data_IF_326572024301
#
_entry.id   IF_326572024301
#
_cell.length_a   1.000
_cell.length_b   1.000
_cell.length_c   1.000
_cell.angle_alpha   90.00
_cell.angle_beta   90.00
_cell.angle_gamma   90.00
#
_symmetry.space_group_name_H-M   'P 1'
#
loop_
_entity.id
_entity.type
_entity.pdbx_description
1 polymer ?
#
# COMPACT_ATOMS: atom_id res chain seq x y z
N UNK A 1 10.74 6.20 -60.99
CA UNK A 1 10.01 5.74 -60.02
C UNK A 1 10.65 4.84 -59.46
N UNK A 2 10.93 5.04 -58.36
CA UNK A 2 11.42 4.15 -57.45
C UNK A 2 10.70 4.32 -55.79
N UNK A 3 9.93 3.32 -55.52
CA UNK A 3 9.30 3.19 -54.42
C UNK A 3 10.04 3.02 -53.28
N UNK A 4 10.07 3.69 -52.49
CA UNK A 4 10.43 3.24 -51.17
C UNK A 4 9.96 2.58 -50.33
N UNK A 5 10.49 1.51 -49.76
CA UNK A 5 9.46 0.31 -48.77
C UNK A 5 9.91 1.16 -47.53
N UNK A 6 9.05 1.04 -46.37
CA UNK A 6 9.61 1.26 -45.24
C UNK A 6 10.01 0.31 -44.42
N UNK A 7 11.19 0.66 -43.86
CA UNK A 7 11.59 -0.58 -42.68
C UNK A 7 11.10 -0.83 -41.63
N UNK A 8 10.24 -2.02 -41.33
CA UNK A 8 9.69 -2.66 -40.06
C UNK A 8 10.67 -3.19 -39.39
N UNK A 9 11.82 -3.02 -39.35
CA UNK A 9 12.53 -3.60 -38.52
C UNK A 9 13.09 -3.11 -37.00
N UNK A 10 11.71 -3.03 -36.18
CA UNK A 10 12.10 -2.01 -34.49
C UNK A 10 11.02 -2.06 -33.93
N UNK A 11 10.49 -2.92 -33.39
CA UNK A 11 9.30 -3.54 -32.43
C UNK A 11 9.22 -4.69 -32.46
N UNK A 12 9.94 -5.50 -31.68
CA UNK A 12 9.59 -6.80 -31.06
C UNK A 12 11.11 -6.68 -30.38
N UNK A 13 11.28 -5.69 -29.19
CA UNK A 13 12.17 -6.63 -28.40
C UNK A 13 10.66 -6.29 -26.55
N UNK A 14 9.79 -7.35 -26.92
CA UNK A 14 9.26 -7.69 -25.79
C UNK A 14 10.82 -8.58 -24.75
N UNK A 15 10.95 -7.74 -23.57
CA UNK A 15 11.68 -8.15 -22.80
C UNK A 15 11.24 -9.52 -22.16
N UNK A 16 11.91 -10.41 -22.25
CA UNK A 16 11.36 -11.89 -21.96
C UNK A 16 12.10 -11.72 -20.35
N UNK A 17 11.29 -11.56 -19.06
CA UNK A 17 11.35 -11.42 -17.76
C UNK A 17 11.79 -13.10 -17.75
N UNK A 18 13.24 -13.39 -17.92
CA UNK A 18 13.68 -14.41 -17.40
C UNK A 18 13.26 -14.72 -16.74
N UNK A 19 12.90 -16.28 -16.50
CA UNK A 19 12.05 -16.80 -15.49
C UNK A 19 13.21 -16.61 -14.39
N UNK A 20 12.59 -16.06 -12.99
CA UNK A 20 13.46 -16.15 -11.99
C UNK A 20 13.31 -17.67 -11.67
N UNK A 21 14.41 -18.50 -11.16
CA UNK A 21 14.67 -19.98 -10.72
C UNK A 21 13.54 -19.78 -9.93
N UNK A 22 12.16 -20.99 -9.70
CA UNK A 22 11.71 -20.93 -8.70
C UNK A 22 12.55 -21.65 -7.56
N UNK A 23 13.32 -20.56 -6.63
CA UNK A 23 13.84 -21.15 -5.09
C UNK A 23 12.62 -21.65 -4.57
N UNK A 24 12.96 -23.07 -3.89
CA UNK A 24 12.46 -24.28 -2.91
C UNK A 24 12.62 -23.51 -2.02
N UNK A 25 11.52 -23.49 -1.28
CA UNK A 25 11.29 -22.88 0.40
C UNK A 25 12.44 -23.67 0.72
N UNK A 26 13.11 -23.01 2.41
CA UNK A 26 13.93 -23.97 3.07
C UNK A 26 13.46 -23.82 4.30
N UNK A 27 13.41 -24.76 5.07
CA UNK A 27 12.77 -24.94 6.53
C UNK A 27 13.17 -23.90 7.42
N UNK A 28 12.40 -23.82 8.13
CA UNK A 28 11.79 -22.23 9.44
C UNK A 28 11.43 -21.10 8.58
N UNK A 29 11.45 -21.07 7.14
CA UNK A 29 10.60 -20.07 6.79
C UNK A 29 9.66 -19.18 7.10
N UNK A 30 9.33 -17.84 7.07
CA UNK A 30 8.43 -17.19 7.44
C UNK A 30 7.60 -16.94 6.20
N UNK A 31 6.45 -17.36 5.86
CA UNK A 31 5.88 -17.33 4.71
C UNK A 31 5.12 -16.22 4.71
N UNK A 32 4.68 -15.27 3.83
CA UNK A 32 3.60 -14.02 3.60
C UNK A 32 2.82 -14.85 2.90
N UNK A 33 1.91 -15.27 3.36
CA UNK A 33 0.56 -15.94 1.65
C UNK A 33 -0.31 -14.86 1.57
N UNK A 34 -0.67 -14.53 0.64
CA UNK A 34 -1.43 -13.53 -0.37
C UNK A 34 -2.21 -14.52 -1.48
N UNK A 35 -3.33 -13.86 -1.89
CA UNK A 35 -4.15 -14.02 -2.95
C UNK A 35 -4.28 -12.79 -3.64
N UNK A 36 -2.86 -12.27 -4.68
CA UNK A 36 -2.97 -11.15 -5.32
C UNK A 36 -3.75 -11.26 -6.87
N UNK A 37 -4.12 -10.44 -6.85
CA UNK A 37 -4.51 -10.13 -8.36
C UNK A 37 -4.57 -8.75 -9.09
N UNK A 38 -4.30 -7.82 -8.58
CA UNK A 38 -4.81 -6.51 -8.66
C UNK A 38 -3.68 -5.94 -7.53
N UNK A 39 -3.17 -5.28 -7.70
CA UNK A 39 -1.99 -4.13 -7.02
C UNK A 39 -2.45 -2.97 -6.08
N UNK A 40 -2.23 -2.89 -4.70
CA UNK A 40 -2.87 -1.65 -3.82
C UNK A 40 -1.99 -2.16 -2.75
N UNK A 41 -2.62 -1.14 -1.36
CA UNK A 41 -2.13 -1.51 -0.35
C UNK A 41 -1.72 -2.32 0.21
N UNK A 42 -2.31 -3.67 0.24
CA UNK A 42 -2.12 -5.10 0.54
C UNK A 42 -0.89 -5.45 0.17
N UNK A 43 -0.28 -5.60 -1.35
CA UNK A 43 0.15 -6.10 -1.79
C UNK A 43 1.98 -5.12 -1.51
N UNK A 44 1.39 -3.83 -1.26
CA UNK A 44 2.33 -2.56 -0.85
C UNK A 44 2.93 -3.13 0.76
N UNK A 45 1.86 -2.94 1.51
CA UNK A 45 2.33 -4.09 2.72
C UNK A 45 3.37 -5.48 3.03
N UNK A 46 3.24 -6.24 2.15
CA UNK A 46 3.69 -7.47 1.60
C UNK A 46 5.08 -7.10 1.55
N UNK A 47 4.88 -6.43 0.63
CA UNK A 47 6.26 -6.67 0.05
C UNK A 47 7.17 -5.77 0.54
N UNK A 48 7.00 -4.51 1.69
CA UNK A 48 7.79 -4.09 2.44
C UNK A 48 7.71 -4.88 4.15
N UNK A 49 6.64 -5.60 4.07
CA UNK A 49 7.35 -7.08 5.46
C UNK A 49 8.30 -7.78 4.94
N UNK A 50 8.45 -8.54 3.71
CA UNK A 50 9.28 -9.04 3.37
C UNK A 50 10.42 -8.75 2.97
N UNK A 51 10.79 -7.47 2.69
CA UNK A 51 11.60 -6.73 2.74
C UNK A 51 12.42 -6.29 3.88
N UNK A 52 11.40 -6.25 5.29
CA UNK A 52 11.91 -5.97 6.75
C UNK A 52 12.34 -7.09 7.16
N UNK A 53 11.54 -8.09 6.88
CA UNK A 53 12.01 -9.20 7.56
C UNK A 53 13.62 -9.73 7.74
N UNK A 54 13.65 -9.72 6.01
CA UNK A 54 14.96 -10.06 5.03
C UNK A 54 15.92 -9.13 5.86
N UNK A 55 16.10 -7.72 5.99
CA UNK A 55 16.57 -6.84 6.41
C UNK A 55 17.01 -7.06 8.03
N UNK A 56 16.24 -7.40 8.90
CA UNK A 56 16.10 -8.14 10.18
C UNK A 56 16.69 -9.70 10.42
N UNK A 57 17.55 -9.99 9.04
CA UNK A 57 18.09 -11.62 8.91
C UNK A 57 16.98 -12.33 9.08
N UNK A 58 15.61 -12.30 9.12
CA UNK A 58 14.86 -13.68 9.20
C UNK A 58 14.75 -14.48 7.30
N UNK A 59 14.50 -15.21 7.54
CA UNK A 59 13.98 -15.92 6.17
C UNK A 59 12.94 -15.91 6.05
N UNK A 60 12.35 -15.27 4.99
CA UNK A 60 10.64 -14.87 4.43
C UNK A 60 11.05 -14.78 3.21
N UNK A 61 9.63 -15.70 2.86
CA UNK A 61 9.11 -15.70 1.47
C UNK A 61 7.37 -15.23 1.10
N UNK A 62 7.32 -14.37 0.21
CA UNK A 62 6.07 -14.41 -0.67
C UNK A 62 5.19 -16.05 -0.95
N UNK A 63 4.43 -16.40 -0.66
CA UNK A 63 3.80 -17.30 -1.16
C UNK A 63 1.95 -17.00 -2.17
N UNK A 64 2.41 -17.08 -3.14
CA UNK A 64 1.21 -16.61 -3.99
C UNK A 64 0.66 -17.44 -4.10
N UNK A 65 -1.08 -17.83 -3.47
CA UNK A 65 -2.11 -18.89 -3.16
C UNK A 65 -2.62 -19.10 -4.98
N UNK A 66 -2.96 -18.13 -6.05
CA UNK A 66 -3.48 -18.45 -7.28
C UNK A 66 -2.31 -17.95 -8.38
N UNK A 67 -1.97 -18.66 -9.45
CA UNK A 67 -1.83 -18.12 -10.61
C UNK A 67 -2.80 -17.48 -10.84
N UNK A 68 -2.76 -16.15 -11.98
CA UNK A 68 -3.37 -15.76 -12.43
C UNK A 68 -2.85 -15.20 -13.84
N UNK A 69 -3.63 -15.26 -14.88
CA UNK A 69 -3.10 -14.57 -16.35
C UNK A 69 -4.29 -13.40 -17.13
N UNK A 70 -3.74 -12.07 -17.01
CA UNK A 70 -2.08 -12.14 -16.86
C UNK A 70 -1.26 -12.11 -15.56
N UNK A 71 -0.11 -11.79 -15.57
CA UNK A 71 0.58 -12.27 -14.63
C UNK A 71 0.10 -10.69 -13.51
N UNK A 72 0.11 -11.52 -12.47
CA UNK A 72 -0.26 -9.54 -11.55
C UNK A 72 0.98 -8.76 -11.32
N UNK A 73 0.60 -7.54 -10.94
CA UNK A 73 1.79 -6.53 -10.92
C UNK A 73 2.90 -6.70 -10.14
N UNK A 74 2.63 -7.33 -8.67
CA UNK A 74 3.35 -7.77 -7.67
C UNK A 74 4.27 -8.46 -8.34
N UNK A 75 4.18 -9.40 -8.69
CA UNK A 75 5.12 -10.49 -9.12
C UNK A 75 6.49 -9.62 -9.40
N UNK A 76 6.17 -8.62 -10.59
CA UNK A 76 7.05 -7.55 -11.23
C UNK A 76 7.63 -6.88 -10.04
N UNK A 77 7.28 -6.85 -8.83
CA UNK A 77 7.94 -5.20 -7.92
C UNK A 77 8.54 -6.43 -6.95
N UNK A 78 8.04 -7.68 -6.54
CA UNK A 78 9.23 -8.82 -5.99
C UNK A 78 9.98 -8.80 -6.85
N UNK A 79 10.57 -9.48 -8.27
CA UNK A 79 11.26 -9.42 -8.70
C UNK A 79 12.78 -8.59 -9.06
N UNK A 80 12.20 -7.39 -8.94
CA UNK A 80 12.59 -5.78 -9.24
C UNK A 80 13.38 -5.83 -8.15
N UNK A 81 12.49 -5.83 -6.84
CA UNK A 81 13.51 -6.34 -5.36
C UNK A 81 13.97 -7.40 -5.15
N UNK A 82 14.42 -8.33 -5.85
CA UNK A 82 14.90 -9.33 -5.65
C UNK A 82 14.46 -10.13 -4.47
N UNK A 83 13.05 -10.18 -4.03
CA UNK A 83 12.55 -11.00 -2.76
C UNK A 83 11.93 -12.49 -3.17
N UNK A 84 12.14 -12.94 -2.18
CA UNK A 84 11.60 -14.68 -3.04
C UNK A 84 10.46 -15.02 -2.54
N UNK A 85 10.16 -15.59 -3.59
CA UNK A 85 8.27 -15.86 -3.88
C UNK A 85 8.34 -17.22 -4.67
N UNK A 86 7.57 -17.26 -4.60
CA UNK A 86 6.82 -18.66 -5.14
C UNK A 86 5.27 -18.66 -5.33
N UNK A 87 4.83 -19.54 -6.22
CA UNK A 87 2.92 -19.68 -6.18
C UNK A 87 3.23 -21.24 -5.66
N UNK A 88 2.14 -21.60 -4.69
CA UNK A 88 2.09 -22.58 -3.72
C UNK A 88 1.51 -23.89 -4.59
N UNK A 89 1.22 -23.38 -5.69
CA UNK A 89 1.26 -25.11 -6.81
C UNK A 89 2.31 -25.23 -7.75
N UNK A 90 3.61 -24.24 -7.48
CA UNK A 90 4.83 -24.76 -7.92
C UNK A 90 5.60 -25.69 -6.76
N UNK A 91 5.38 -25.36 -5.47
CA UNK A 91 6.21 -26.08 -4.29
C UNK A 91 5.16 -27.67 -3.92
N UNK A 92 4.03 -27.79 -3.70
CA UNK A 92 3.26 -28.47 -3.95
C UNK A 92 2.43 -28.70 -5.15
N UNK A 93 2.56 -29.57 -6.25
CA UNK A 93 1.92 -29.61 -7.04
C UNK A 93 1.04 -30.71 -6.65
N UNK A 94 -0.29 -30.52 -6.75
CA UNK A 94 -2.03 -31.51 -6.50
C UNK A 94 -2.73 -30.97 -7.69
N UNK A 95 -3.57 -32.08 -7.94
CA UNK A 95 -4.64 -31.57 -8.59
C UNK A 95 -6.01 -31.14 -7.94
N UNK A 96 -5.27 -30.90 -5.87
CA UNK A 96 -6.23 -30.05 -4.98
C UNK A 96 -6.36 -28.89 -5.24
N UNK A 97 -7.41 -28.49 -4.14
CA UNK A 97 -7.48 -26.75 -3.44
C UNK A 97 -6.71 -26.49 -3.37
N UNK A 98 -6.22 -24.67 -3.03
CA UNK A 98 -5.30 -24.00 -2.47
C UNK A 98 -5.32 -24.80 -0.99
N UNK A 99 -6.24 -25.44 -0.34
CA UNK A 99 -5.67 -25.83 1.46
C UNK A 99 -5.20 -26.92 1.43
N UNK A 100 -5.76 -28.40 0.24
CA UNK A 100 -4.99 -29.58 0.16
C UNK A 100 -3.40 -28.97 -0.51
N UNK A 101 -3.31 -27.79 -1.54
CA UNK A 101 -1.59 -27.37 -1.79
C UNK A 101 -0.88 -26.91 -0.51
N UNK A 102 -1.37 -26.18 0.49
CA UNK A 102 -0.97 -25.55 1.76
C UNK A 102 -0.69 -26.48 2.75
N UNK A 103 -1.42 -27.55 2.34
CA UNK A 103 -1.50 -28.93 4.08
C UNK A 103 -0.02 -29.35 3.48
N UNK A 104 -0.10 -30.10 2.21
CA UNK A 104 1.39 -30.61 1.98
C UNK A 104 2.49 -29.62 1.67
N UNK A 105 1.82 -28.73 1.12
CA UNK A 105 3.37 -27.77 1.58
C UNK A 105 4.36 -27.73 2.91
N UNK A 106 3.29 -27.19 4.05
CA UNK A 106 3.58 -27.06 5.73
C UNK A 106 4.11 -28.32 5.55
N UNK A 107 4.18 -29.49 5.13
CA UNK A 107 4.09 -30.97 5.75
C UNK A 107 5.73 -30.51 5.49
N UNK A 108 5.96 -30.77 4.08
CA UNK A 108 7.48 -31.29 3.24
C UNK A 108 7.99 -29.81 3.67
N UNK A 109 8.09 -28.69 4.15
CA UNK A 109 8.70 -27.12 4.14
C UNK A 109 8.93 -26.77 5.19
N UNK A 110 7.89 -27.21 6.19
CA UNK A 110 7.85 -27.01 7.96
C UNK A 110 8.21 -25.43 7.96
N UNK A 111 7.36 -24.46 7.26
CA UNK A 111 7.65 -23.16 7.68
C UNK A 111 7.61 -22.77 9.30
N UNK A 112 8.35 -21.92 9.59
CA UNK A 112 8.09 -21.02 10.88
C UNK A 112 7.02 -20.44 11.57
N UNK A 113 6.40 -19.69 10.35
CA UNK A 113 5.57 -19.29 10.24
C UNK A 113 4.34 -18.79 8.92
N UNK A 114 2.92 -19.11 9.07
CA UNK A 114 2.50 -18.51 7.88
C UNK A 114 1.50 -17.50 8.63
N UNK A 115 1.92 -16.07 7.77
CA UNK A 115 1.21 -14.59 7.63
C UNK A 115 0.53 -14.76 6.64
N UNK A 116 -1.19 -14.51 7.29
CA UNK A 116 -1.54 -14.51 5.98
C UNK A 116 -2.36 -12.39 5.69
N UNK A 117 -1.97 -12.63 4.47
CA UNK A 117 -2.92 -11.22 3.86
C UNK A 117 -3.77 -11.28 3.23
N UNK A 118 -4.88 -10.56 3.58
CA UNK A 118 -6.23 -10.53 2.85
C UNK A 118 -7.20 -11.85 3.18
N UNK A 119 -8.57 -11.44 3.36
CA UNK A 119 -9.48 -12.53 4.10
C UNK A 119 -9.35 -14.10 3.21
N UNK A 120 -8.68 -14.21 1.84
CA UNK A 120 -8.90 -15.41 1.12
C UNK A 120 -7.98 -16.30 1.86
N UNK A 121 -6.47 -15.66 1.91
CA UNK A 121 -5.61 -16.29 2.06
C UNK A 121 -5.71 -16.41 4.05
N UNK A 122 -5.99 -15.63 4.14
CA UNK A 122 -6.38 -15.94 5.99
C UNK A 122 -7.09 -17.00 6.74
N UNK A 123 -8.58 -17.43 5.71
CA UNK A 123 -9.49 -18.14 5.92
C UNK A 123 -8.65 -19.71 5.45
N UNK A 124 -7.94 -19.46 4.19
CA UNK A 124 -7.10 -21.00 4.09
C UNK A 124 -6.18 -21.43 4.71
N UNK A 125 -5.04 -20.33 5.13
CA UNK A 125 -4.27 -20.56 6.52
C UNK A 125 -4.70 -21.16 7.76
N UNK A 126 -5.99 -20.19 7.82
CA UNK A 126 -6.69 -21.24 9.42
C UNK A 126 -7.22 -21.90 9.08
N UNK A 127 -7.76 -22.55 8.33
CA UNK A 127 -8.44 -24.64 8.04
C UNK A 127 -7.44 -24.89 7.61
N UNK A 128 -6.16 -24.67 6.96
CA UNK A 128 -4.65 -25.63 7.29
C UNK A 128 -4.40 -25.69 8.53
N UNK A 129 -4.59 -24.83 9.30
CA UNK A 129 -4.15 -25.03 10.90
C UNK A 129 -5.00 -26.12 11.73
N UNK A 130 -6.18 -26.25 11.10
CA UNK A 130 -7.29 -26.76 11.72
C UNK A 130 -6.90 -28.60 11.71
N UNK A 131 -6.41 -28.37 10.24
CA UNK A 131 -6.02 -29.90 10.12
C UNK A 131 -4.27 -29.87 10.46
N UNK A 132 -4.07 -29.69 11.23
CA UNK A 132 -2.71 -29.71 11.17
C UNK A 132 -2.23 -30.64 12.20
N UNK A 133 -0.97 -31.35 12.51
CA UNK A 133 -1.22 -32.12 13.52
C UNK A 133 -0.52 -31.42 14.86
N UNK A 134 -0.50 -31.95 16.34
CA UNK A 134 0.02 -31.64 17.16
C UNK A 134 1.44 -31.07 17.20
N UNK A 135 2.04 -32.39 16.36
CA UNK A 135 3.85 -31.93 16.16
C UNK A 135 3.88 -30.77 15.14
N UNK A 136 3.03 -30.12 14.66
CA UNK A 136 3.50 -29.09 13.69
C UNK A 136 3.67 -27.76 14.42
N UNK A 137 5.10 -27.58 14.13
CA UNK A 137 4.82 -26.04 15.33
C UNK A 137 4.85 -24.89 13.77
N UNK A 138 4.06 -25.37 13.08
CA UNK A 138 4.17 -23.67 12.64
C UNK A 138 3.09 -22.89 12.94
N UNK A 139 3.29 -21.42 13.35
CA UNK A 139 2.41 -20.88 13.85
C UNK A 139 1.22 -19.66 12.77
N UNK A 140 0.26 -19.54 12.99
CA UNK A 140 -0.54 -19.07 11.50
C UNK A 140 -1.02 -18.17 12.04
N UNK A 141 -0.69 -16.60 11.74
CA UNK A 141 -0.57 -15.40 12.02
C UNK A 141 -1.46 -14.36 10.66
N UNK A 142 -2.60 -13.18 11.26
CA UNK A 142 -3.20 -13.03 10.32
C UNK A 142 -3.11 -11.83 10.09
N UNK A 143 -3.13 -11.12 9.03
CA UNK A 143 -3.53 -9.35 9.08
C UNK A 143 -4.56 -8.85 8.68
N UNK A 144 -5.65 -7.93 8.97
CA UNK A 144 -6.12 -7.35 9.06
C UNK A 144 -6.29 -5.67 8.12
N UNK A 145 -6.61 -5.60 6.73
CA UNK A 145 -5.88 -4.61 6.48
C UNK A 145 -7.41 -3.61 5.95
N UNK A 146 -8.69 -4.01 6.03
CA UNK A 146 -9.46 -3.73 5.53
C UNK A 146 -10.75 -3.11 6.83
N UNK A 147 -10.82 -2.00 7.14
CA UNK A 147 -11.63 -0.91 8.23
C UNK A 147 -13.05 -1.26 7.51
N UNK A 148 -13.22 -1.14 6.30
CA UNK A 148 -14.47 -0.83 5.31
C UNK A 148 -15.46 -2.19 5.22
N UNK A 149 -16.72 -2.08 5.38
CA UNK A 149 -17.83 -3.41 5.35
C UNK A 149 -17.51 -3.70 3.95
N UNK A 150 -17.32 -4.52 2.82
CA UNK A 150 -17.70 -4.97 1.44
C UNK A 150 -18.44 -5.46 1.53
N UNK A 151 -19.09 -4.90 0.39
CA UNK A 151 -21.05 -5.28 -0.45
C UNK A 151 -20.32 -7.25 -0.93
N UNK A 152 -21.28 -7.42 -1.26
CA UNK A 152 -21.73 -8.61 -1.93
C UNK A 152 -21.46 -9.89 -1.62
N UNK A 153 -20.43 -10.63 -2.20
CA UNK A 153 -20.35 -11.98 -1.42
C UNK A 153 -18.49 -11.49 -1.11
N UNK A 154 -18.26 -10.51 -1.21
CA UNK A 154 -16.82 -10.24 -0.60
C UNK A 154 -17.43 -9.81 1.06
N UNK A 155 -18.23 -9.57 1.57
CA UNK A 155 -18.79 -9.54 2.65
C UNK A 155 -19.28 -10.63 3.33
N UNK A 156 -19.65 -11.69 2.77
CA UNK A 156 -19.24 -12.90 3.48
C UNK A 156 -17.94 -13.71 3.88
N UNK A 157 -17.27 -13.41 3.17
CA UNK A 157 -15.43 -13.79 3.02
C UNK A 157 -15.30 -12.98 3.94
N UNK A 158 -15.09 -11.73 4.31
CA UNK A 158 -14.61 -10.65 5.48
C UNK A 158 -15.23 -10.87 6.67
N UNK A 159 -16.48 -11.24 6.88
CA UNK A 159 -17.36 -11.78 7.73
C UNK A 159 -16.65 -13.05 8.09
N UNK A 160 -16.69 -14.63 7.30
CA UNK A 160 -15.94 -15.88 8.19
C UNK A 160 -14.68 -15.23 8.34
N UNK A 161 -14.04 -14.42 7.77
CA UNK A 161 -12.62 -14.23 7.77
C UNK A 161 -12.45 -13.94 9.34
N UNK A 162 -13.02 -12.72 9.44
CA UNK A 162 -13.05 -12.01 10.91
C UNK A 162 -13.81 -12.98 12.05
N UNK A 163 -15.03 -13.43 11.90
CA UNK A 163 -15.52 -14.36 13.20
C UNK A 163 -14.58 -15.42 13.66
N UNK A 164 -13.95 -15.76 12.11
CA UNK A 164 -12.90 -17.23 12.49
C UNK A 164 -11.32 -16.85 12.73
N UNK A 165 -10.80 -15.70 13.00
CA UNK A 165 -9.71 -15.17 13.91
C UNK A 165 -9.34 -15.56 14.74
N UNK A 166 -10.16 -16.33 15.73
CA UNK A 166 -10.32 -17.20 17.08
C UNK A 166 -9.02 -18.41 16.86
N UNK A 167 -9.45 -19.06 15.21
CA UNK A 167 -8.33 -19.88 14.75
C UNK A 167 -6.90 -19.27 14.84
N UNK A 168 -6.47 -18.49 14.79
CA UNK A 168 -5.13 -17.42 14.15
C UNK A 168 -4.78 -18.28 16.23
N UNK A 169 -3.12 -18.19 15.54
CA UNK A 169 -2.07 -17.95 16.77
C UNK A 169 -2.13 -16.30 17.39
N UNK A 170 -1.83 -15.64 16.02
CA UNK A 170 -2.29 -13.93 16.39
C UNK A 170 -3.03 -13.79 15.56
N UNK A 171 -3.46 -12.38 15.90
CA UNK A 171 -4.38 -11.40 14.69
C UNK A 171 -3.74 -9.80 15.22
N UNK A 172 -2.77 -9.65 13.71
CA UNK A 172 -2.47 -8.08 13.84
C UNK A 172 -3.48 -7.41 12.88
N UNK A 173 -3.68 -6.22 13.50
CA UNK A 173 -4.99 -5.21 12.98
C UNK A 173 -4.11 -3.79 12.75
N UNK A 174 -4.69 -3.19 11.74
CA UNK A 174 -4.20 -1.73 11.35
C UNK A 174 -4.92 -0.21 11.76
N UNK A 175 -5.86 -0.93 12.20
CA UNK A 175 -6.70 0.03 12.73
C UNK A 175 -7.66 -0.46 14.15
N UNK A 176 -7.63 1.04 15.24
CA UNK A 176 -8.95 0.29 16.24
C UNK A 176 -10.34 -0.11 15.86
N UNK A 177 -11.06 0.67 14.83
CA UNK A 177 -11.92 -0.17 14.24
C UNK A 177 -12.00 -1.04 13.86
N UNK A 178 -10.29 -1.69 13.06
CA UNK A 178 -10.85 -3.61 12.89
C UNK A 178 -10.85 -4.51 14.07
N UNK A 179 -9.93 -3.93 14.98
CA UNK A 179 -9.88 -4.33 16.61
C UNK A 179 -11.17 -4.41 17.32
N UNK A 180 -12.21 -3.93 17.17
CA UNK A 180 -13.47 -4.04 17.46
C UNK A 180 -14.36 -4.95 17.00
N UNK A 181 -13.69 -4.77 15.97
CA UNK A 181 -14.73 -6.20 15.30
C UNK A 181 -14.36 -7.26 15.17
N UNK A 182 -12.96 -7.85 15.80
CA UNK A 182 -12.85 -9.02 16.05
C UNK A 182 -13.07 -9.52 17.12
N UNK A 183 -13.55 -10.89 17.60
CA UNK A 183 -13.56 -11.53 18.76
C UNK A 183 -12.11 -12.11 19.28
N UNK A 184 -10.96 -12.51 18.63
CA UNK A 184 -9.89 -12.67 18.84
C UNK A 184 -9.12 -11.76 19.51
N UNK A 185 -7.93 -11.79 20.67
CA UNK A 185 -6.46 -11.29 20.99
C UNK A 185 -6.62 -10.67 20.15
N UNK A 186 -6.10 -9.23 19.61
CA UNK A 186 -5.73 -8.40 18.86
C UNK A 186 -4.48 -7.66 19.28
N UNK A 187 -2.88 -7.25 17.94
CA UNK A 187 -2.26 -6.34 18.46
C UNK A 187 -2.71 -5.38 17.05
N UNK A 188 -2.42 -4.25 17.77
CA UNK A 188 -2.41 -2.95 17.09
C UNK A 188 -1.54 -2.30 16.40
N UNK A 189 -0.95 -2.86 15.06
CA UNK A 189 0.68 -2.56 14.30
C UNK A 189 -0.11 -1.29 13.22
N UNK A 190 1.17 -0.12 13.12
CA UNK A 190 1.48 0.20 12.17
C UNK A 190 1.67 0.20 10.93
N UNK A 191 0.71 0.15 9.56
CA UNK A 191 1.47 0.06 8.63
C UNK A 191 2.67 1.17 8.61
N UNK A 192 3.32 0.41 7.51
CA UNK A 192 4.79 0.84 7.50
C UNK A 192 5.58 1.00 5.62
N UNK A 193 6.41 1.59 5.77
CA UNK A 193 7.12 1.79 4.36
C UNK A 193 8.49 2.19 4.46
N UNK A 194 9.18 0.96 3.67
CA UNK A 194 10.98 1.93 3.27
C UNK A 194 10.72 3.26 3.23
N UNK A 195 12.06 3.82 3.71
CA UNK A 195 12.39 5.12 4.10
C UNK A 195 13.41 5.32 2.40
N UNK A 196 12.87 6.45 1.72
CA UNK A 196 13.27 6.64 0.64
C UNK A 196 14.60 6.97 0.70
N UNK A 197 15.96 6.61 0.15
CA UNK A 197 17.38 7.32 0.79
C UNK A 197 17.65 8.57 0.46
N UNK A 198 16.85 8.97 -0.39
CA UNK A 198 16.71 10.72 -0.72
C UNK A 198 15.58 11.48 -0.57
N UNK A 199 15.34 12.29 0.26
CA UNK A 199 14.45 12.76 0.20
C UNK A 199 13.85 13.92 -0.97
N UNK A 200 12.59 14.17 -1.02
CA UNK A 200 12.68 14.61 -2.27
C UNK A 200 13.23 16.23 -2.25
N UNK A 201 13.88 16.90 -2.87
CA UNK A 201 14.44 18.21 -2.92
C UNK A 201 12.89 19.13 -2.89
N UNK A 202 12.83 19.93 -1.88
CA UNK A 202 11.72 21.16 -1.76
C UNK A 202 11.84 21.68 -3.09
N UNK A 203 10.75 22.60 -3.64
CA UNK A 203 10.63 23.77 -4.62
C UNK A 203 11.21 25.07 -4.01
N UNK A 204 12.86 25.31 -3.60
CA UNK A 204 13.18 26.33 -3.39
C UNK A 204 12.81 27.32 -4.66
N UNK A 205 12.02 27.67 -4.44
CA UNK A 205 12.13 29.33 -4.92
C UNK A 205 12.96 30.30 -4.26
N UNK A 206 13.55 30.96 -4.98
CA UNK A 206 14.47 32.31 -4.61
C UNK A 206 13.75 33.14 -3.42
N UNK A 207 13.58 32.95 -2.35
CA UNK A 207 13.21 33.58 -1.25
C UNK A 207 12.56 35.11 -1.79
N UNK A 208 13.32 35.58 -2.96
CA UNK A 208 12.26 36.66 -3.67
C UNK A 208 11.38 37.05 -4.16
N UNK A 209 10.75 35.29 -4.57
CA UNK A 209 9.37 36.10 -5.46
C UNK A 209 8.54 34.84 -4.82
N UNK A 210 7.81 35.38 -3.62
CA UNK A 210 6.97 34.50 -2.84
C UNK A 210 5.52 34.52 -3.57
N UNK A 211 5.35 36.01 -4.39
CA UNK A 211 3.68 35.65 -4.66
C UNK A 211 3.51 35.07 -6.20
N UNK A 212 4.50 34.79 -7.02
CA UNK A 212 4.05 33.90 -7.76
C UNK A 212 4.34 32.60 -8.22
N UNK A 213 5.06 32.26 -7.10
CA UNK A 213 5.25 30.48 -6.79
C UNK A 213 3.87 29.53 -7.46
N UNK A 214 3.90 29.10 -8.51
CA UNK A 214 2.87 27.58 -8.67
C UNK A 214 3.60 26.54 -7.84
N UNK A 215 2.56 26.06 -7.13
CA UNK A 215 2.35 24.30 -6.34
C UNK A 215 2.05 23.59 -7.49
N UNK A 216 2.65 22.07 -7.12
CA UNK A 216 1.57 21.02 -7.33
C UNK A 216 1.42 20.22 -6.29
N UNK A 217 0.11 19.78 -6.19
CA UNK A 217 -1.02 19.29 -5.55
C UNK A 217 -1.58 17.92 -5.83
N UNK A 218 -1.22 16.89 -5.17
CA UNK A 218 -1.48 15.79 -5.57
C UNK A 218 -2.21 14.76 -5.25
N UNK A 219 -3.38 13.93 -5.98
CA UNK A 219 -3.88 13.58 -5.51
C UNK A 219 -3.52 12.15 -6.04
N UNK A 220 -3.60 10.58 -4.54
CA UNK A 220 -2.96 9.38 -5.20
C UNK A 220 -3.87 8.30 -4.96
N UNK A 221 -4.75 7.72 -5.19
CA UNK A 221 -5.47 6.86 -4.71
C UNK A 221 -6.56 6.06 -5.90
N UNK A 222 -7.74 5.12 -6.09
CA UNK A 222 -8.57 4.80 -6.62
C UNK A 222 -9.25 5.92 -6.52
N UNK A 223 -9.96 5.97 -7.83
CA UNK A 223 -11.46 7.52 -7.94
C UNK A 223 -12.44 6.15 -7.83
N UNK A 224 -12.60 6.51 -6.58
CA UNK A 224 -14.03 6.12 -5.95
C UNK A 224 -14.76 6.70 -4.52
N UNK A 225 -15.88 6.31 -4.78
CA UNK A 225 -15.97 7.20 -3.75
C UNK A 225 -15.80 7.62 -2.31
N UNK A 226 -15.63 6.07 -1.91
CA UNK A 226 -14.91 6.51 -0.27
C UNK A 226 -13.47 7.10 -0.48
N UNK A 227 -13.31 7.18 -1.25
CA UNK A 227 -11.70 8.30 -1.91
C UNK A 227 -12.28 9.29 -2.23
N UNK A 228 -13.18 10.05 -2.43
CA UNK A 228 -13.65 11.47 -2.67
C UNK A 228 -12.97 12.22 -3.83
N UNK A 229 -12.58 11.95 -4.59
CA UNK A 229 -11.82 12.65 -5.79
C UNK A 229 -12.84 13.44 -6.20
N UNK A 230 -13.98 13.52 -6.19
CA UNK A 230 -15.08 14.54 -6.48
C UNK A 230 -14.55 16.00 -5.74
N UNK A 231 -14.09 16.13 -4.18
CA UNK A 231 -13.28 17.13 -3.56
C UNK A 231 -12.01 17.47 -3.97
N UNK A 232 -11.66 16.80 -4.31
CA UNK A 232 -10.22 17.02 -5.10
C UNK A 232 -10.20 17.96 -6.06
N UNK A 233 -11.23 17.29 -6.95
CA UNK A 233 -11.45 18.44 -8.39
C UNK A 233 -12.09 19.95 -7.81
N UNK A 234 -12.64 19.86 -7.02
CA UNK A 234 -13.71 20.85 -6.18
C UNK A 234 -12.18 22.01 -5.58
N UNK A 235 -11.43 21.93 -4.90
CA UNK A 235 -9.85 22.27 -4.40
C UNK A 235 -9.34 22.50 -6.13
N UNK A 236 -9.25 21.74 -6.71
CA UNK A 236 -8.48 22.44 -8.24
C UNK A 236 -9.17 23.51 -8.97
N UNK A 237 -10.52 23.25 -8.97
CA UNK A 237 -11.19 24.44 -9.52
C UNK A 237 -10.99 25.76 -8.66
N UNK A 238 -11.14 26.06 -7.62
CA UNK A 238 -11.43 26.78 -6.39
C UNK A 238 -9.74 27.60 -6.58
N UNK A 239 -8.71 26.66 -6.80
CA UNK A 239 -7.31 27.10 -6.92
C UNK A 239 -6.60 26.99 -8.26
N UNK A 240 -6.91 28.42 -9.19
CA UNK A 240 -6.40 28.04 -10.86
C UNK A 240 -5.20 28.48 -10.96
N UNK A 241 -4.71 29.13 -9.68
CA UNK A 241 -2.65 29.53 -10.05
C UNK A 241 -1.82 28.23 -9.56
N UNK A 242 -2.50 27.19 -9.19
CA UNK A 242 -1.46 25.96 -8.65
C UNK A 242 -2.01 24.68 -9.95
N UNK A 243 -1.45 23.91 -10.05
CA UNK A 243 -1.60 22.87 -10.87
C UNK A 243 -1.73 21.65 -9.95
N UNK A 244 -2.66 21.12 -10.85
CA UNK A 244 -3.30 19.66 -10.09
C UNK A 244 -2.90 18.66 -10.23
N UNK A 245 -2.65 17.14 -10.03
CA UNK A 245 -2.65 16.13 -10.50
C UNK A 245 -2.99 14.60 -9.94
N UNK A 246 -3.66 14.01 -10.51
CA UNK A 246 -4.34 12.95 -9.93
C UNK A 246 -3.95 11.80 -10.50
N UNK A 247 -3.65 10.95 -9.37
CA UNK A 247 -2.93 9.75 -10.06
C UNK A 247 -3.96 8.20 -9.42
N UNK A 248 -4.26 7.75 -10.58
CA UNK A 248 -4.96 6.57 -10.14
C UNK A 248 -6.36 6.32 -11.25
N UNK A 249 -6.86 5.07 -11.36
CA UNK A 249 -8.24 5.04 -11.95
C UNK A 249 -9.19 4.13 -11.05
N UNK A 250 -10.57 4.43 -11.50
CA UNK A 250 -11.77 4.42 -11.14
C UNK A 250 -12.87 4.50 -11.55
N UNK A 251 -14.00 3.80 -11.44
CA UNK A 251 -15.53 4.11 -11.40
C UNK A 251 -16.00 5.40 -11.51
N UNK A 252 -15.65 6.66 -11.12
CA UNK A 252 -15.64 8.19 -11.17
C UNK A 252 -14.90 8.94 -11.75
N UNK A 253 -13.91 8.37 -12.74
CA UNK A 253 -12.94 9.05 -13.53
C UNK A 253 -13.63 9.41 -14.71
N UNK A 254 -15.10 9.10 -15.55
CA UNK A 254 -15.75 9.78 -16.27
C UNK A 254 -16.31 10.90 -16.35
N UNK A 255 -17.25 10.51 -14.96
CA UNK A 255 -17.78 11.79 -13.90
C UNK A 255 -16.62 12.89 -13.92
N UNK A 256 -15.25 12.86 -13.74
CA UNK A 256 -14.51 13.57 -13.15
C UNK A 256 -13.92 14.56 -14.07
N UNK A 257 -13.25 13.52 -15.38
CA UNK A 257 -12.78 14.51 -15.92
C UNK A 257 -13.81 15.25 -17.55
N UNK A 258 -15.03 14.81 -17.08
CA UNK A 258 -16.45 15.78 -17.64
C UNK A 258 -16.28 17.56 -16.69
N UNK A 259 -15.47 17.83 -16.09
CA UNK A 259 -15.56 18.90 -15.04
C UNK A 259 -14.99 20.15 -15.34
N UNK A 260 -14.50 19.64 -17.02
CA UNK A 260 -13.32 20.81 -17.85
C UNK A 260 -12.27 21.68 -17.09
N UNK A 261 -11.88 21.08 -15.48
CA UNK A 261 -10.89 21.50 -14.95
C UNK A 261 -9.62 22.08 -15.19
N UNK A 262 -9.11 22.96 -15.76
CA UNK A 262 -8.11 23.52 -16.71
C UNK A 262 -6.62 23.09 -16.12
N UNK A 263 -6.55 23.47 -14.98
CA UNK A 263 -5.27 23.01 -14.02
C UNK A 263 -5.06 21.79 -13.25
N UNK A 264 -5.90 20.91 -13.88
CA UNK A 264 -5.86 19.50 -13.05
C UNK A 264 -5.13 18.31 -14.17
N UNK A 265 -4.41 17.59 -13.88
CA UNK A 265 -3.85 16.55 -14.95
C UNK A 265 -4.48 15.25 -14.48
N UNK A 266 -5.17 14.35 -15.18
CA UNK A 266 -5.52 12.59 -15.11
C UNK A 266 -4.09 11.89 -15.70
N UNK A 267 -3.57 11.27 -14.51
CA UNK A 267 -2.29 10.69 -14.95
C UNK A 267 -2.68 9.15 -15.02
N UNK A 268 -4.08 8.60 -14.64
CA UNK A 268 -4.38 7.29 -14.63
C UNK A 268 -3.75 6.30 -14.00
N UNK A 269 -4.00 4.90 -13.77
CA UNK A 269 -2.72 3.86 -12.77
C UNK A 269 -1.55 4.22 -12.98
N UNK A 270 -0.90 4.21 -12.50
CA UNK A 270 0.64 4.61 -12.35
C UNK A 270 1.47 3.25 -11.62
N UNK A 271 2.01 2.58 -12.60
CA UNK A 271 2.93 1.25 -11.80
C UNK A 271 4.17 1.77 -11.01
N UNK A 272 4.66 2.52 -11.48
CA UNK A 272 5.86 3.43 -10.45
C UNK A 272 5.73 4.37 -10.55
N UNK A 273 5.46 5.03 -8.87
CA UNK A 273 5.26 6.22 -8.22
C UNK A 273 5.98 7.52 -7.89
N UNK A 274 7.28 6.89 -8.61
CA UNK A 274 8.82 7.33 -8.08
C UNK A 274 9.31 8.76 -8.77
N UNK A 275 8.43 8.90 -10.04
CA UNK A 275 8.62 10.59 -10.88
C UNK A 275 7.38 11.48 -10.24
N UNK A 276 6.11 10.56 -10.12
CA UNK A 276 4.77 11.48 -9.58
C UNK A 276 5.54 12.32 -8.16
N UNK A 277 5.90 11.32 -7.01
CA UNK A 277 6.22 11.97 -6.28
C UNK A 277 7.20 13.07 -6.14
N UNK A 278 8.13 13.29 -6.93
CA UNK A 278 9.09 14.71 -7.20
C UNK A 278 8.32 15.72 -7.53
N UNK A 279 6.95 15.38 -8.54
CA UNK A 279 6.70 16.08 -8.73
C UNK A 279 5.39 17.04 -7.87
N UNK A 280 5.06 16.43 -7.06
CA UNK A 280 3.86 16.68 -6.26
C UNK A 280 4.84 17.48 -4.63
N UNK A 281 3.97 18.64 -4.72
CA UNK A 281 4.60 19.68 -3.00
C UNK A 281 3.84 19.32 -1.65
N UNK A 282 2.42 18.80 -2.57
CA UNK A 282 1.56 18.56 -0.91
C UNK A 282 0.47 17.33 -1.61
N UNK A 283 0.24 16.61 -0.42
CA UNK A 283 -0.82 15.24 -1.06
C UNK A 283 -1.66 15.69 -0.56
N UNK A 284 -2.71 16.09 -1.30
CA UNK A 284 -4.27 16.33 -0.96
C UNK A 284 -4.82 14.55 -0.80
N UNK A 285 -5.21 14.19 0.76
CA UNK A 285 -6.55 12.74 0.65
C UNK A 285 -8.11 13.40 1.21
N UNK A 286 -8.66 13.63 0.43
CA UNK A 286 -10.25 14.35 0.31
C UNK A 286 -10.85 12.72 1.08
N UNK A 287 -10.75 11.90 1.63
CA UNK A 287 -11.42 10.72 1.67
C UNK A 287 -12.22 11.01 2.71
N UNK A 288 -13.52 10.13 2.27
CA UNK A 288 -14.89 9.77 3.21
C UNK A 288 -14.74 8.99 3.82
N UNK A 289 -13.63 7.68 3.39
CA UNK A 289 -13.55 6.61 4.47
C UNK A 289 -11.72 6.24 4.49
N UNK A 290 -11.31 5.90 5.23
CA UNK A 290 -9.62 5.49 5.42
C UNK A 290 -9.48 4.34 6.46
N UNK A 291 -8.67 3.64 6.10
CA UNK A 291 -7.65 3.23 7.45
C UNK A 291 -6.13 3.86 7.66
N UNK A 292 -5.61 3.26 7.29
CA UNK A 292 -3.69 4.50 7.17
C UNK A 292 -3.62 4.43 5.62
N UNK A 293 -4.02 4.84 4.80
CA UNK A 293 -3.89 4.87 3.43
C UNK A 293 -1.66 5.19 3.16
N UNK A 294 -1.56 4.18 2.17
CA UNK A 294 -0.45 3.97 1.81
C UNK A 294 0.13 5.31 1.71
N UNK A 295 -0.54 5.75 0.48
CA UNK A 295 -0.29 7.06 -0.39
C UNK A 295 0.37 8.06 0.77
N UNK A 296 -0.12 8.52 1.95
CA UNK A 296 0.42 9.08 2.89
C UNK A 296 1.43 9.06 3.76
N UNK A 297 1.70 7.59 3.59
CA UNK A 297 3.16 6.85 4.10
C UNK A 297 4.09 7.30 3.51
N UNK A 298 4.13 6.88 2.03
CA UNK A 298 4.81 7.40 1.05
C UNK A 298 5.24 8.77 0.79
N UNK A 299 3.80 9.61 0.64
CA UNK A 299 4.01 11.19 0.66
C UNK A 299 4.92 11.62 1.74
N UNK A 300 4.73 11.01 3.20
CA UNK A 300 5.68 11.93 4.06
C UNK A 300 6.70 11.52 4.04
N UNK A 301 6.81 9.99 4.15
CA UNK A 301 8.58 9.34 3.73
C UNK A 301 9.14 9.96 2.99
N UNK A 302 8.82 10.75 2.15
CA UNK A 302 9.66 11.46 0.99
C UNK A 302 9.62 13.08 1.10
N UNK A 303 8.73 13.31 2.68
CA UNK A 303 8.99 14.50 3.17
C UNK A 303 7.87 15.59 2.74
N UNK A 304 6.85 14.92 1.86
CA UNK A 304 5.62 16.03 1.11
C UNK A 304 4.54 15.60 2.67
N UNK A 305 4.08 17.16 2.49
CA UNK A 305 2.99 16.92 3.71
C UNK A 305 1.54 16.78 2.95
N UNK A 306 0.75 16.15 3.98
CA UNK A 306 -0.08 15.38 3.78
C UNK A 306 -1.41 16.65 4.36
N UNK A 307 -2.60 17.16 3.36
CA UNK A 307 -3.86 17.43 3.88
C UNK A 307 -4.85 16.81 3.56
N UNK A 308 -5.50 16.17 5.14
CA UNK A 308 -6.43 15.17 4.89
C UNK A 308 -7.52 15.45 5.25
N UNK A 309 -8.86 14.60 5.33
CA UNK A 309 -9.87 14.60 6.48
C UNK A 309 -9.83 13.73 7.85
N UNK A 310 -10.36 14.32 8.41
CA UNK A 310 -10.34 13.41 9.73
C UNK A 310 -11.17 12.41 9.87
N UNK A 311 -10.34 11.15 8.72
CA UNK A 311 -11.18 9.70 9.19
C UNK A 311 -9.68 8.77 9.43
N UNK A 312 -10.27 7.53 9.44
CA UNK A 312 -9.42 6.47 9.90
C UNK A 312 -8.59 7.23 10.85
N UNK A 313 -7.47 6.53 10.27
CA UNK A 313 -6.10 6.94 11.39
C UNK A 313 -5.13 7.93 10.80
N UNK A 314 -5.79 8.80 9.96
CA UNK A 314 -4.99 10.07 9.56
C UNK A 314 -4.79 10.68 10.54
N UNK A 315 -5.42 11.20 11.46
CA UNK A 315 -5.18 12.15 12.75
C UNK A 315 -4.23 11.42 13.75
N UNK A 316 -3.83 10.73 13.74
CA UNK A 316 -3.03 9.64 14.38
C UNK A 316 -1.70 9.59 13.57
N UNK A 317 -1.24 10.01 12.33
CA UNK A 317 -0.05 10.21 11.41
C UNK A 317 -0.13 11.43 11.39
N UNK A 318 -1.31 12.12 11.04
CA UNK A 318 -0.72 13.89 11.10
C UNK A 318 -1.16 14.89 12.10
N UNK A 319 -0.27 15.70 12.56
CA UNK A 319 -0.10 16.73 13.81
C UNK A 319 -0.56 17.91 12.94
N UNK A 320 -1.84 18.28 13.02
CA UNK A 320 -2.15 19.75 12.09
C UNK A 320 -1.16 20.34 12.39
N UNK A 321 -1.05 21.43 11.76
CA UNK A 321 -0.11 22.76 11.41
C UNK A 321 1.47 22.27 11.46
N UNK A 322 1.59 21.04 11.92
CA UNK A 322 3.40 20.49 12.59
C UNK A 322 3.61 19.82 11.33
N UNK A 323 3.12 19.01 11.01
CA UNK A 323 3.99 17.98 9.71
C UNK A 323 3.10 17.44 8.46
N UNK A 324 1.73 18.85 8.92
CA UNK A 324 0.58 18.36 7.69
C UNK A 324 -0.77 19.00 8.36
N UNK A 325 -1.83 18.44 7.75
CA UNK A 325 -3.04 19.16 7.99
C UNK A 325 -4.44 18.10 8.01
N UNK A 326 -4.68 18.50 8.87
CA UNK A 326 -6.21 17.36 9.59
C UNK A 326 -7.72 18.85 9.25
N UNK A 327 -8.22 18.13 8.32
CA UNK A 327 -9.79 19.00 7.85
C UNK A 327 -11.10 18.39 8.70
N UNK A 328 -11.41 18.86 9.54
CA UNK A 328 -13.11 18.49 10.18
C UNK A 328 -13.37 18.57 9.43
N UNK A 329 -14.23 18.97 8.24
CA UNK A 329 -15.00 19.08 7.14
C UNK A 329 -14.33 19.23 5.85
N UNK A 330 -15.44 18.84 4.57
CA UNK A 330 -15.09 19.66 3.34
C UNK A 330 -14.28 20.55 2.78
N UNK A 331 -15.28 21.79 3.71
CA UNK A 331 -14.81 23.39 3.32
C UNK A 331 -13.12 23.69 4.07
N UNK A 332 -13.59 22.45 5.33
CA UNK A 332 -11.82 23.07 6.06
C UNK A 332 -10.82 22.67 4.92
N UNK A 333 -11.37 22.00 4.08
CA UNK A 333 -9.78 20.99 2.85
C UNK A 333 -9.73 22.43 2.15
N UNK A 334 -10.06 23.27 2.22
CA UNK A 334 -9.41 24.33 0.97
C UNK A 334 -9.22 25.41 2.14
N UNK A 335 -9.87 25.50 3.74
CA UNK A 335 -8.75 26.49 4.07
C UNK A 335 -7.41 25.77 4.82
N UNK A 336 -7.18 24.45 4.64
CA UNK A 336 -6.36 23.54 5.31
C UNK A 336 -4.87 23.95 3.94
N UNK A 337 -5.57 24.01 2.34
CA UNK A 337 -4.82 24.00 1.32
C UNK A 337 -4.02 25.48 1.46
N UNK A 338 -4.93 26.22 1.64
CA UNK A 338 -5.05 28.21 1.74
C UNK A 338 -3.77 28.27 2.54
N UNK A 339 -4.13 27.80 3.78
CA UNK A 339 -2.83 27.88 5.03
C UNK A 339 -1.87 27.60 4.70
N UNK A 340 -1.73 26.16 3.87
CA UNK A 340 -0.10 25.90 3.76
C UNK A 340 0.29 26.55 2.52
N UNK A 341 -0.16 27.01 1.04
CA UNK A 341 0.01 28.03 0.30
C UNK A 341 0.67 29.18 0.69
N UNK A 342 0.23 29.48 1.21
CA UNK A 342 0.57 30.95 2.26
C UNK A 342 1.91 30.72 3.59
N UNK A 343 2.04 29.51 3.18
CA UNK A 343 3.49 29.46 4.17
C UNK A 343 4.71 29.92 3.60
N UNK A 344 5.20 30.60 4.57
CA UNK A 344 7.09 30.74 3.76
C UNK A 344 7.22 29.64 3.10
N UNK A 345 8.90 29.57 2.41
CA UNK A 345 9.92 28.54 2.01
C UNK A 345 10.31 27.61 3.17
N UNK A 346 10.79 28.26 3.95
CA UNK A 346 11.38 27.84 5.28
C UNK A 346 10.39 27.30 5.94
N UNK A 347 8.77 27.52 6.48
CA UNK A 347 7.78 27.04 6.75
C UNK A 347 7.54 25.67 6.33
N UNK A 348 7.35 25.65 4.81
CA UNK A 348 7.46 24.57 4.26
C UNK A 348 8.31 23.58 4.14
N UNK A 349 9.50 23.91 4.45
CA UNK A 349 10.71 23.27 4.65
C UNK A 349 10.74 22.59 5.80
N UNK A 350 10.50 23.29 7.31
CA UNK A 350 10.44 22.36 8.36
C UNK A 350 8.95 21.44 8.33
N UNK A 351 7.99 22.09 8.42
CA UNK A 351 6.67 20.86 8.02
C UNK A 351 7.12 19.61 7.08
N UNK A 352 7.82 19.79 5.82
CA UNK A 352 8.77 18.74 5.14
C UNK A 352 9.89 17.69 6.37
N UNK A 353 10.32 18.34 6.75
CA UNK A 353 11.26 17.74 7.49
C UNK A 353 10.48 17.09 8.58
N UNK A 354 9.31 17.47 9.16
CA UNK A 354 8.75 16.94 10.25
C UNK A 354 7.63 15.97 9.78
N UNK A 355 7.21 15.69 8.65
CA UNK A 355 6.73 14.87 7.81
C UNK A 355 7.47 13.75 7.61
N UNK A 356 8.55 13.84 7.31
CA UNK A 356 9.80 12.84 7.10
C UNK A 356 9.81 11.81 8.50
N UNK A 357 10.27 13.05 9.25
CA UNK A 357 10.51 11.97 11.03
C UNK A 357 10.34 11.81 11.51
N UNK A 358 8.48 11.72 11.15
CA UNK A 358 7.00 11.16 11.86
C UNK A 358 7.05 9.38 11.43
N UNK A 359 7.48 9.60 10.03
CA UNK A 359 7.61 8.20 8.98
C UNK A 359 8.69 7.36 9.87
N UNK A 360 9.68 8.29 9.75
CA UNK A 360 10.76 7.03 10.14
C UNK A 360 11.18 7.00 11.81
N UNK A 361 10.34 7.23 12.71
CA UNK A 361 10.16 7.23 13.92
C UNK A 361 9.11 6.10 14.52
N UNK A 362 8.29 5.98 13.94
CA UNK A 362 6.81 5.48 13.64
C UNK A 362 6.28 4.39 12.48
N UNK A 363 6.48 4.66 11.26
CA UNK A 363 6.26 4.25 10.90
C UNK A 363 7.00 3.40 9.33
N UNK A 364 8.66 3.14 10.11
CA UNK A 364 9.83 2.94 9.18
C UNK A 364 9.61 1.22 9.39
N UNK A 365 10.09 0.80 8.48
CA UNK A 365 11.03 -1.21 8.98
C UNK A 365 11.68 -0.97 10.43
N UNK A 366 12.41 -0.12 10.70
CA UNK A 366 13.32 -0.32 11.74
C UNK A 366 11.89 -0.01 12.62
N UNK A 367 11.24 0.74 12.90
CA UNK A 367 10.17 0.71 14.01
C UNK A 367 9.12 -0.26 14.37
N UNK A 368 8.99 -0.82 13.03
CA UNK A 368 7.57 -1.61 13.44
C UNK A 368 8.17 -3.31 12.90
N UNK A 369 8.89 -3.87 12.71
CA UNK A 369 9.58 -4.74 12.20
C UNK A 369 9.48 -5.42 13.80
N UNK A 370 9.99 -4.85 14.63
CA UNK A 370 10.77 -5.72 15.73
C UNK A 370 8.94 -6.24 16.76
N UNK A 371 8.14 -5.32 16.38
CA UNK A 371 6.96 -5.34 16.71
C UNK A 371 6.51 -6.60 16.58
N UNK A 372 6.36 -6.88 15.01
CA UNK A 372 5.56 -7.57 14.46
C UNK A 372 6.27 -9.24 14.84
N UNK A 373 8.05 -8.84 14.55
CA UNK A 373 8.72 -10.21 15.32
C UNK A 373 8.12 -10.80 16.80
N UNK A 374 8.44 -9.54 17.93
CA UNK A 374 7.28 -10.13 19.47
C UNK A 374 6.22 -10.54 19.13
N UNK A 375 5.65 -10.46 17.69
CA UNK A 375 4.20 -10.77 18.06
C UNK A 375 4.52 -12.83 17.67
N UNK A 376 5.48 -12.55 16.43
CA UNK A 376 6.18 -13.74 16.29
C UNK A 376 6.63 -15.10 17.82
N UNK A 377 6.67 -14.29 18.44
CA UNK A 377 7.07 -15.05 19.54
C UNK A 377 8.42 -15.45 19.28
N UNK A 378 9.51 -14.51 19.05
CA UNK A 378 10.96 -14.91 19.01
C UNK A 378 11.37 -13.89 20.19
#
# INVERSE_FOLDING_TARGET
>A
MSTIKPNLEGLNQVHSVQAQEVTTPEPQEIWLLIDSQTFGGIETHVIELASGLIEHQCKARVILLTKFEPLPPIITRLTQLKLPFCHLSDIAPSQGNALSQLKLAITEFQPSHIHAHGYKASIVAKLAKLTMSSSDKTRQISTYHAGETPTGKVWLYDFLDRYTSVISDHSLVVSDKIKEKLPSKTTLLNNFIAIPERPRSPHVSDETQIADSTYHVGFVGRLSHEKAPDRFVTLAQANPAHHFHLFGDGPERQALESSNCKNLTFHGHQTNMSSAWQTIDVLVIPSRYEGLPMAALEAMARGIPVIATNVGNLPQLIEHQTNGYIAQSETQLQTCLIEWLGLSSQEKYVMSQKARNTIIEQYSPQAVIPQILACYGN
#
